data_IF_998086758578
#
_entry.id   IF_998086758578
#
_cell.length_a   1.000
_cell.length_b   1.000
_cell.length_c   1.000
_cell.angle_alpha   90.00
_cell.angle_beta   90.00
_cell.angle_gamma   90.00
#
_symmetry.space_group_name_H-M   'P 1'
#
loop_
_entity.id
_entity.type
_entity.pdbx_description
1 polymer ?
#
# COMPACT_ATOMS: atom_id res chain seq x y z
N UNK A 1 -20.28 -8.68 -9.16
CA UNK A 1 -18.48 -8.72 -10.14
C UNK A 1 -18.00 -7.26 -10.43
N UNK A 2 -17.69 -6.56 -10.49
CA UNK A 2 -17.74 -5.05 -10.74
C UNK A 2 -16.47 -5.32 -11.25
N UNK A 3 -16.47 -5.44 -12.52
CA UNK A 3 -14.90 -5.80 -13.59
C UNK A 3 -14.47 -4.19 -13.41
N UNK A 4 -13.30 -4.41 -12.90
CA UNK A 4 -12.03 -3.27 -12.92
C UNK A 4 -11.98 -3.24 -14.69
N UNK A 5 -12.19 -1.66 -14.86
CA UNK A 5 -12.50 -1.26 -16.48
C UNK A 5 -10.78 -1.13 -16.39
N UNK A 6 -10.20 -2.31 -16.93
CA UNK A 6 -8.91 -2.25 -17.31
C UNK A 6 -8.40 -1.51 -18.53
N UNK A 7 -9.57 -0.65 -19.10
CA UNK A 7 -9.03 -0.07 -20.12
C UNK A 7 -10.23 1.47 -20.33
N UNK A 8 -9.34 1.99 -18.81
CA UNK A 8 -10.34 3.78 -19.00
C UNK A 8 -9.13 4.38 -18.39
N UNK A 9 -9.25 5.80 -19.08
CA UNK A 9 -8.64 6.82 -19.29
C UNK A 9 -8.95 8.12 -19.01
N UNK A 10 -7.85 8.89 -17.95
CA UNK A 10 -8.33 9.82 -17.94
C UNK A 10 -7.89 11.47 -18.27
N UNK A 11 -7.92 12.26 -18.98
CA UNK A 11 -6.98 13.53 -19.26
C UNK A 11 -7.30 14.38 -17.84
N UNK A 12 -5.78 14.71 -16.63
CA UNK A 12 -6.48 15.14 -15.72
C UNK A 12 -5.66 16.60 -15.58
N UNK A 13 -6.08 17.40 -15.18
CA UNK A 13 -5.82 19.14 -15.01
C UNK A 13 -6.01 19.36 -16.40
N UNK A 14 -6.49 19.27 -17.39
CA UNK A 14 -7.11 19.59 -18.99
C UNK A 14 -5.27 19.24 -19.19
N UNK A 15 -4.39 18.39 -19.02
CA UNK A 15 -3.43 18.09 -19.52
C UNK A 15 -3.73 16.91 -20.82
N UNK A 16 -3.73 17.74 -21.98
CA UNK A 16 -4.15 16.48 -22.93
C UNK A 16 -2.93 15.67 -23.71
N UNK A 17 -1.69 15.56 -23.01
CA UNK A 17 -0.44 15.13 -23.44
C UNK A 17 -0.48 14.36 -22.76
N UNK A 18 -0.67 13.41 -21.87
CA UNK A 18 -0.69 12.47 -21.44
C UNK A 18 -2.21 11.91 -20.52
N UNK A 19 -2.35 10.40 -20.25
CA UNK A 19 -3.57 10.58 -20.18
C UNK A 19 -3.17 9.16 -18.88
N UNK A 20 -3.90 9.10 -17.50
CA UNK A 20 -3.75 8.25 -17.09
C UNK A 20 -4.34 6.82 -16.76
N UNK A 21 -4.29 5.97 -16.71
CA UNK A 21 -4.68 4.63 -17.92
C UNK A 21 -4.91 3.72 -16.23
N UNK A 22 -6.07 3.24 -15.89
CA UNK A 22 -6.20 2.72 -15.00
C UNK A 22 -5.71 1.14 -15.44
N UNK A 23 -5.23 0.59 -16.37
CA UNK A 23 -4.76 -0.77 -17.12
C UNK A 23 -3.06 -0.49 -16.42
N UNK A 24 -2.11 0.32 -16.33
CA UNK A 24 -1.09 0.37 -16.62
C UNK A 24 -1.14 1.02 -14.93
N UNK A 25 -2.15 1.81 -14.14
CA UNK A 25 -2.13 2.39 -12.57
C UNK A 25 -0.88 3.48 -13.36
N UNK A 26 -0.42 4.19 -13.93
CA UNK A 26 0.45 4.84 -14.82
C UNK A 26 -0.33 5.82 -15.67
N UNK A 27 0.69 7.11 -15.87
CA UNK A 27 0.22 7.79 -17.15
C UNK A 27 0.72 7.28 -18.18
N UNK A 28 0.17 7.38 -19.38
CA UNK A 28 0.56 7.15 -20.66
C UNK A 28 0.53 8.34 -21.53
N UNK A 29 1.13 8.08 -22.42
CA UNK A 29 1.21 9.33 -23.77
C UNK A 29 0.39 8.93 -24.82
N UNK A 30 -0.69 7.84 -24.93
CA UNK A 30 -1.26 7.75 -25.92
C UNK A 30 -2.24 6.87 -25.85
N UNK A 31 -3.37 7.55 -26.52
CA UNK A 31 -4.82 7.03 -25.92
C UNK A 31 -4.74 5.90 -27.22
N UNK A 32 -5.19 4.30 -26.59
CA UNK A 32 -5.74 3.46 -27.63
C UNK A 32 -6.54 3.79 -28.27
N UNK A 33 -6.85 2.80 -29.69
CA UNK A 33 -7.39 3.30 -30.82
C UNK A 33 -9.04 2.91 -30.18
N UNK A 34 -9.71 3.74 -30.12
CA UNK A 34 -11.38 4.17 -29.18
C UNK A 34 -11.97 3.45 -27.74
N UNK A 35 -10.39 3.34 -27.37
CA UNK A 35 -10.97 3.78 -26.08
C UNK A 35 -11.44 5.08 -25.49
N UNK A 36 -12.61 4.98 -24.89
CA UNK A 36 -13.05 6.10 -24.40
C UNK A 36 -11.94 7.02 -22.96
N UNK A 37 -12.28 8.28 -23.37
CA UNK A 37 -11.56 9.33 -22.15
C UNK A 37 -12.93 9.87 -21.52
N UNK A 38 -11.85 10.13 -19.96
CA UNK A 38 -13.11 11.19 -19.21
C UNK A 38 -12.30 11.94 -18.54
N UNK A 39 -12.50 13.18 -18.83
CA UNK A 39 -11.72 14.50 -17.76
C UNK A 39 -11.66 14.79 -16.84
N UNK A 40 -10.95 15.35 -15.91
CA UNK A 40 -10.65 15.38 -13.72
C UNK A 40 -10.13 16.49 -13.50
N UNK A 41 -10.69 17.49 -13.00
CA UNK A 41 -9.73 18.80 -12.89
C UNK A 41 -8.49 18.77 -12.22
N UNK A 42 -8.38 17.51 -11.23
CA UNK A 42 -7.16 17.52 -10.74
C UNK A 42 -6.83 16.05 -10.51
N UNK A 43 -5.20 15.94 -9.94
CA UNK A 43 -5.06 14.42 -9.65
C UNK A 43 -5.53 14.16 -8.44
N UNK A 44 -5.96 15.16 -7.77
CA UNK A 44 -6.75 14.55 -5.95
C UNK A 44 -8.24 14.02 -6.29
N UNK A 45 -8.86 14.97 -7.16
CA UNK A 45 -10.07 14.48 -7.81
C UNK A 45 -9.89 13.17 -8.56
N UNK A 46 -9.00 12.73 -9.20
CA UNK A 46 -9.06 11.28 -9.71
C UNK A 46 -8.73 10.38 -8.38
N UNK A 47 -7.78 10.25 -8.09
CA UNK A 47 -7.65 9.95 -6.35
C UNK A 47 -8.98 9.25 -5.82
N UNK A 48 -9.94 10.58 -5.94
CA UNK A 48 -11.44 10.55 -4.88
C UNK A 48 -11.79 9.18 -5.46
N UNK A 49 -12.18 9.49 -7.17
CA UNK A 49 -12.88 8.55 -7.91
C UNK A 49 -12.59 7.32 -7.73
N UNK A 50 -11.18 7.09 -8.37
CA UNK A 50 -10.58 5.65 -8.08
C UNK A 50 -10.41 4.70 -6.60
N UNK A 51 -11.12 6.00 -5.32
CA UNK A 51 -10.98 5.28 -3.70
C UNK A 51 -12.38 4.79 -3.77
N UNK A 52 -13.74 5.80 -4.25
CA UNK A 52 -14.75 5.67 -4.10
C UNK A 52 -15.52 4.04 -5.04
N UNK A 53 -14.90 4.15 -6.35
CA UNK A 53 -15.23 3.74 -7.38
C UNK A 53 -14.29 2.22 -7.55
N UNK A 54 -13.01 2.03 -7.45
CA UNK A 54 -11.81 0.95 -8.00
C UNK A 54 -10.80 0.74 -6.60
N UNK A 55 -11.47 0.75 -5.29
CA UNK A 55 -10.18 0.48 -4.19
C UNK A 55 -9.49 -0.36 -4.20
N UNK A 56 -9.53 -1.47 -5.20
CA UNK A 56 -8.38 -2.49 -5.53
C UNK A 56 -7.65 -2.87 -6.79
N UNK A 57 -7.72 -1.86 -7.28
CA UNK A 57 -6.71 -1.13 -8.27
C UNK A 57 -5.83 0.54 -8.46
N UNK A 58 -6.49 0.98 -7.27
CA UNK A 58 -5.43 1.99 -6.75
C UNK A 58 -4.21 1.44 -7.43
N UNK A 59 -2.91 2.27 -6.95
CA UNK A 59 -1.34 2.04 -7.28
C UNK A 59 -0.93 1.56 -5.69
N UNK A 60 0.14 0.85 -5.49
CA UNK A 60 0.48 0.32 -3.76
C UNK A 60 0.40 1.76 -3.18
N UNK A 61 0.95 2.98 -3.58
CA UNK A 61 1.02 3.69 -2.99
C UNK A 61 0.10 4.98 -2.47
N UNK A 62 -1.10 4.72 -3.47
CA UNK A 62 -1.99 5.13 -3.30
C UNK A 62 -3.36 4.05 -2.17
N UNK A 63 -2.77 3.04 -2.22
CA UNK A 63 -3.97 2.24 -1.48
C UNK A 63 -4.14 2.91 0.46
N UNK A 64 -4.81 2.79 0.48
CA UNK A 64 -5.07 2.62 2.19
C UNK A 64 -4.01 1.77 2.77
N UNK A 65 -3.17 1.87 3.76
CA UNK A 65 -2.25 0.78 4.20
C UNK A 65 -2.60 -0.09 4.67
N UNK A 66 -2.59 -1.75 4.42
CA UNK A 66 -2.65 -2.48 4.84
C UNK A 66 -2.48 -3.07 6.37
N UNK A 67 -3.61 -3.15 7.07
CA UNK A 67 -3.59 -3.52 8.35
C UNK A 67 -3.13 -5.26 8.53
N UNK A 68 -1.82 -5.52 9.03
CA UNK A 68 -1.72 -6.82 9.20
C UNK A 68 -1.61 -7.35 10.75
N UNK A 69 -2.17 -8.23 11.03
CA UNK A 69 -2.82 -9.01 12.53
C UNK A 69 -1.73 -9.33 12.86
N UNK A 70 -0.93 -8.50 14.25
CA UNK A 70 0.18 -8.93 14.87
C UNK A 70 0.40 -10.64 15.17
N UNK A 71 -0.78 -11.72 15.52
CA UNK A 71 0.00 -12.89 15.30
C UNK A 71 0.09 -13.48 14.26
N UNK A 72 -0.15 -12.79 13.25
CA UNK A 72 0.49 -13.10 11.64
C UNK A 72 1.82 -13.10 11.64
N UNK A 73 1.95 -11.37 12.56
CA UNK A 73 3.58 -10.99 11.72
C UNK A 73 4.45 -11.99 12.96
N UNK A 74 3.54 -12.46 14.07
CA UNK A 74 4.58 -13.58 15.11
C UNK A 74 4.94 -14.17 14.49
N UNK A 75 3.87 -15.10 13.75
CA UNK A 75 3.71 -16.72 13.13
C UNK A 75 5.09 -16.57 12.12
N UNK A 76 5.27 -15.85 11.24
CA UNK A 76 5.74 -15.16 9.95
C UNK A 76 7.68 -14.97 10.72
N UNK A 77 7.65 -14.13 11.95
CA UNK A 77 8.73 -13.86 12.45
C UNK A 77 9.51 -14.96 13.01
N UNK A 78 8.98 -16.19 13.58
CA UNK A 78 8.51 -17.16 14.42
C UNK A 78 9.66 -17.98 13.35
N UNK A 79 8.18 -18.33 11.86
CA UNK A 79 8.94 -18.99 10.37
C UNK A 79 10.13 -18.82 9.92
N UNK A 80 10.74 -17.40 10.09
CA UNK A 80 11.86 -16.85 9.43
C UNK A 80 13.31 -16.92 10.46
N UNK A 81 12.93 -17.16 11.64
CA UNK A 81 13.86 -17.70 12.78
C UNK A 81 13.99 -16.13 13.80
N UNK A 82 13.28 -15.24 13.59
CA UNK A 82 13.62 -14.16 13.65
C UNK A 82 12.80 -13.43 15.11
N UNK A 83 12.12 -14.18 15.21
CA UNK A 83 11.00 -13.54 16.62
C UNK A 83 11.83 -12.81 17.66
N UNK A 84 13.35 -14.04 18.52
CA UNK A 84 13.88 -13.41 19.27
C UNK A 84 14.62 -12.07 19.18
N UNK A 85 15.26 -11.85 17.65
CA UNK A 85 15.60 -10.64 17.65
C UNK A 85 14.47 -9.73 17.61
N UNK A 86 13.55 -9.95 17.39
CA UNK A 86 12.16 -8.92 17.12
C UNK A 86 11.74 -8.53 18.60
N UNK A 87 11.93 -9.49 19.42
CA UNK A 87 11.82 -9.20 20.91
C UNK A 87 12.50 -8.19 21.51
N UNK A 88 14.07 -8.78 21.22
CA UNK A 88 15.01 -8.08 21.48
C UNK A 88 15.10 -6.54 21.59
N UNK A 89 14.65 -5.85 20.04
CA UNK A 89 14.65 -4.88 19.94
C UNK A 89 13.33 -4.10 20.68
N UNK A 90 11.99 -4.70 20.49
CA UNK A 90 11.12 -4.08 21.17
C UNK A 90 11.09 -3.77 22.54
N UNK A 91 11.91 -4.85 23.19
CA UNK A 91 12.39 -4.66 25.04
C UNK A 91 13.70 -3.70 24.78
N UNK A 92 14.23 -3.18 24.31
CA UNK A 92 14.73 -2.24 24.11
C UNK A 92 14.57 -0.78 23.24
N UNK A 93 13.41 -0.77 22.86
CA UNK A 93 12.69 0.74 22.56
C UNK A 93 12.14 1.21 23.69
N UNK A 94 11.93 2.85 23.39
CA UNK A 94 11.17 3.70 24.38
C UNK A 94 9.77 3.22 24.97
N UNK A 95 9.84 3.74 25.90
CA UNK A 95 8.11 3.22 26.50
C UNK A 95 6.76 3.64 25.85
N UNK A 96 6.80 4.42 24.84
CA UNK A 96 5.61 4.62 23.73
C UNK A 96 5.96 3.38 22.83
N UNK A 97 7.06 3.60 22.14
CA UNK A 97 6.65 2.20 20.99
C UNK A 97 6.32 0.98 21.75
N UNK A 98 6.99 0.55 22.96
CA UNK A 98 6.77 -0.88 23.69
C UNK A 98 4.85 -0.83 23.72
N UNK A 99 4.53 0.70 24.31
CA UNK A 99 3.13 0.73 24.55
C UNK A 99 2.60 0.27 23.33
N UNK A 100 2.69 1.13 22.69
CA UNK A 100 2.00 1.13 20.76
C UNK A 100 1.96 -0.14 20.49
N UNK A 101 3.30 -1.33 20.56
CA UNK A 101 2.93 -2.30 20.32
C UNK A 101 2.41 -3.03 20.89
N UNK A 102 2.21 -3.43 22.02
CA UNK A 102 1.39 -3.98 23.47
C UNK A 102 -0.31 -3.87 22.91
N UNK A 103 -0.74 -2.94 22.62
CA UNK A 103 -2.01 -1.94 22.67
C UNK A 103 -2.60 -2.28 21.39
N UNK A 104 -1.74 -2.47 19.95
CA UNK A 104 -3.00 -2.52 19.01
C UNK A 104 -2.77 -3.70 18.72
N UNK A 105 -3.85 -4.53 18.14
CA UNK A 105 -4.24 -5.90 17.40
C UNK A 105 -3.21 -6.26 16.17
N UNK A 106 -3.07 -4.93 15.44
CA UNK A 106 -2.92 -4.66 13.92
C UNK A 106 -1.76 -4.04 13.81
N UNK A 107 -1.27 -4.05 12.91
CA UNK A 107 -0.11 -2.80 12.08
C UNK A 107 0.04 -2.97 10.91
N UNK A 108 0.22 -1.02 10.56
CA UNK A 108 0.02 -1.43 8.82
C UNK A 108 1.53 -2.10 8.44
N UNK A 109 1.10 -2.50 7.30
CA UNK A 109 2.51 -3.28 6.54
C UNK A 109 3.38 -1.96 5.82
N UNK A 110 3.07 -0.46 6.19
CA UNK A 110 4.14 0.26 5.93
C UNK A 110 4.89 1.24 6.77
N UNK A 111 3.96 0.60 8.28
CA UNK A 111 4.43 1.13 9.32
C UNK A 111 5.54 1.74 9.42
N UNK A 112 6.39 2.42 9.18
CA UNK A 112 7.83 3.11 9.48
C UNK A 112 8.85 2.72 10.66
N UNK A 113 8.39 2.63 11.86
CA UNK A 113 8.48 1.95 13.05
C UNK A 113 8.85 0.44 12.38
N UNK A 114 7.60 -0.61 12.32
CA UNK A 114 7.96 -2.32 12.62
C UNK A 114 8.74 -1.88 10.83
N UNK A 115 8.47 -1.11 9.71
CA UNK A 115 9.27 -1.57 9.11
C UNK A 115 11.30 -1.49 9.25
N UNK A 116 11.32 -0.55 10.06
CA UNK A 116 12.53 -0.12 10.77
C UNK A 116 13.47 -1.25 11.48
N UNK A 117 12.23 -1.61 12.42
CA UNK A 117 12.49 -3.23 12.98
C UNK A 117 12.83 -4.40 12.04
N UNK A 118 12.28 -4.62 11.13
CA UNK A 118 12.61 -5.25 10.35
C UNK A 118 13.71 -5.31 9.51
N UNK A 119 14.23 -4.29 9.17
CA UNK A 119 15.88 -4.05 8.79
C UNK A 119 17.02 -4.51 9.56
N UNK A 120 16.62 -4.00 10.88
CA UNK A 120 17.48 -4.03 12.02
C UNK A 120 17.77 -5.23 12.13
N UNK A 121 16.58 -6.22 11.84
CA UNK A 121 16.65 -7.64 12.50
C UNK A 121 16.87 -8.62 10.84
N UNK A 122 17.29 -7.94 10.00
CA UNK A 122 17.18 -8.67 8.32
C UNK A 122 16.39 -9.56 8.08
N UNK A 123 14.98 -8.87 8.93
CA UNK A 123 13.79 -9.63 8.21
C UNK A 123 13.14 -9.01 6.83
N UNK A 124 12.58 -9.93 5.68
CA UNK A 124 11.92 -9.53 4.67
C UNK A 124 10.32 -8.74 4.82
N UNK A 125 9.88 -7.63 4.27
CA UNK A 125 9.10 -6.95 4.95
C UNK A 125 7.88 -8.09 3.67
N UNK A 126 8.27 -8.73 2.30
CA UNK A 126 7.48 -8.93 1.46
C UNK A 126 6.74 -10.08 2.41
N UNK A 127 7.78 -11.00 2.81
CA UNK A 127 7.52 -12.35 3.57
C UNK A 127 6.79 -11.74 4.97
N UNK A 128 6.94 -10.98 5.58
CA UNK A 128 6.99 -11.23 6.72
C UNK A 128 5.02 -9.94 6.93
N UNK A 129 5.20 -8.88 6.21
CA UNK A 129 3.98 -8.61 6.07
C UNK A 129 3.03 -8.49 4.94
N UNK A 130 3.43 -9.76 4.43
CA UNK A 130 2.60 -10.36 3.05
C UNK A 130 0.97 -10.40 3.12
N UNK A 131 0.34 -10.03 2.02
CA UNK A 131 -0.89 -10.37 1.91
C UNK A 131 -2.00 -11.76 2.58
#
# INVERSE_FOLDING_TARGET
MMNFPSKWFWIVGGDESRFWSSAAAAYVDALPGGAGVTRITSEDELWDVMREQYPDGLPEAQRPPRLVPKRIIIDRLHAAGLLAAAKAILDGADLYTQERWNTRTDIFANDPTALAMLAAIGGDPAIIFAP
#
